data_IF_278030190908
#
_entry.id   IF_278030190908
#
_cell.length_a   1.000
_cell.length_b   1.000
_cell.length_c   1.000
_cell.angle_alpha   90.00
_cell.angle_beta   90.00
_cell.angle_gamma   90.00
#
_symmetry.space_group_name_H-M   'P 1'
#
loop_
_entity.id
_entity.type
_entity.pdbx_description
1 polymer ?
#
# COMPACT_ATOMS: atom_id res chain seq x y z
N UNK A 1 7.17 -5.82 -9.54
CA UNK A 1 5.77 -4.99 -9.52
C UNK A 1 6.47 -3.79 -10.95
N UNK A 2 5.90 -4.14 -12.37
CA UNK A 2 6.28 -3.36 -13.49
C UNK A 2 6.05 -2.33 -13.72
N UNK A 3 6.57 -1.40 -14.30
CA UNK A 3 6.22 -0.01 -14.06
C UNK A 3 5.55 0.14 -14.90
N UNK A 4 5.77 -0.35 -16.03
CA UNK A 4 4.38 -0.89 -17.25
C UNK A 4 3.12 -0.64 -16.48
N UNK A 5 2.90 -1.68 -15.44
CA UNK A 5 1.13 -1.77 -14.86
C UNK A 5 0.93 -0.84 -13.73
N UNK A 6 1.23 0.40 -13.68
CA UNK A 6 1.09 1.09 -12.88
C UNK A 6 0.65 2.20 -13.73
N UNK A 7 -1.05 2.47 -13.03
CA UNK A 7 -1.85 3.18 -13.86
C UNK A 7 -2.94 2.56 -14.85
N UNK A 8 -2.04 1.17 -15.19
CA UNK A 8 -3.38 0.26 -16.22
C UNK A 8 -3.78 -0.84 -15.58
N UNK A 9 -4.14 -0.80 -14.41
CA UNK A 9 -4.64 -1.98 -13.53
C UNK A 9 -3.99 -2.51 -12.05
N UNK A 10 -2.88 -1.75 -11.72
CA UNK A 10 -1.67 -1.94 -10.83
C UNK A 10 -2.20 -0.58 -9.60
N UNK A 11 -2.31 -1.01 -8.45
CA UNK A 11 -2.66 -0.13 -7.50
C UNK A 11 -1.43 -0.82 -5.71
N UNK A 12 -1.27 0.29 -5.44
CA UNK A 12 -1.12 -0.33 -3.83
C UNK A 12 -1.90 1.02 -3.13
N UNK A 13 -2.92 1.46 -3.50
CA UNK A 13 -3.83 2.25 -2.60
C UNK A 13 -5.23 1.99 -3.10
N UNK A 14 -6.10 1.14 -1.94
CA UNK A 14 -7.68 0.87 -2.65
C UNK A 14 -8.22 2.51 -2.67
N UNK A 15 -7.77 3.45 -1.66
CA UNK A 15 -8.28 4.51 -1.01
C UNK A 15 -8.52 5.76 -2.22
N UNK A 16 -6.99 5.22 -3.15
CA UNK A 16 -6.64 6.63 -4.18
C UNK A 16 -7.51 5.67 -5.21
N UNK A 17 -7.35 4.81 -5.86
CA UNK A 17 -7.56 4.20 -6.96
C UNK A 17 -9.08 3.42 -7.38
N UNK A 18 -9.53 2.67 -5.92
CA UNK A 18 -10.58 1.78 -5.57
C UNK A 18 -11.65 2.64 -6.70
N UNK A 19 -12.31 3.58 -6.79
CA UNK A 19 -13.46 4.08 -7.42
C UNK A 19 -13.55 3.34 -9.04
N UNK A 20 -12.47 3.58 -9.48
CA UNK A 20 -12.06 3.51 -10.98
C UNK A 20 -12.33 2.13 -11.08
N UNK A 21 -12.58 0.80 -10.03
CA UNK A 21 -13.00 -0.45 -9.78
C UNK A 21 -14.22 -0.64 -9.79
N UNK A 22 -15.38 0.56 -9.53
CA UNK A 22 -16.59 0.58 -9.43
C UNK A 22 -17.52 -0.64 -9.90
N UNK A 23 -17.86 -1.61 -9.35
CA UNK A 23 -18.96 -2.79 -10.08
C UNK A 23 -17.97 -3.56 -10.92
N UNK A 24 -16.52 -3.98 -10.82
CA UNK A 24 -15.36 -4.35 -11.73
C UNK A 24 -15.22 -5.86 -10.38
N UNK A 25 -14.29 -6.59 -11.32
CA UNK A 25 -13.65 -7.81 -10.27
C UNK A 25 -12.34 -7.22 -9.88
N UNK A 26 -12.00 -7.20 -9.00
CA UNK A 26 -10.72 -6.73 -8.34
C UNK A 26 -9.45 -8.06 -7.32
N UNK A 27 -8.48 -8.21 -7.22
CA UNK A 27 -7.73 -8.90 -6.61
C UNK A 27 -6.66 -7.36 -5.79
N UNK A 28 -6.58 -7.76 -4.27
CA UNK A 28 -5.99 -7.63 -3.17
C UNK A 28 -5.02 -8.68 -2.65
N UNK A 29 -4.03 -8.38 -2.96
CA UNK A 29 -2.03 -9.46 -2.60
C UNK A 29 -1.77 -8.84 -1.52
N UNK A 30 -1.66 -9.60 -0.18
CA UNK A 30 -1.25 -9.11 1.06
C UNK A 30 -2.74 -9.98 1.98
N UNK A 31 -2.19 -10.02 3.55
CA UNK A 31 -2.69 -10.73 4.09
C UNK A 31 -2.35 -9.71 6.07
N UNK A 32 -2.26 -8.82 6.02
CA UNK A 32 -1.73 -8.00 7.32
C UNK A 32 -3.09 -7.09 7.40
N UNK A 33 -3.18 -5.69 8.30
CA UNK A 33 -4.04 -4.59 8.28
C UNK A 33 -4.54 -4.27 7.09
N UNK A 34 -3.74 -3.36 6.25
CA UNK A 34 -4.00 -2.84 5.03
C UNK A 34 -4.37 -3.62 3.86
N UNK A 35 -4.16 -5.18 3.84
CA UNK A 35 -4.81 -6.20 2.74
C UNK A 35 -6.29 -6.25 3.10
N UNK A 36 -5.98 -6.28 4.85
CA UNK A 36 -8.00 -6.72 4.98
C UNK A 36 -8.71 -5.68 4.89
N UNK A 37 -8.01 -4.79 5.40
CA UNK A 37 -8.50 -3.20 5.41
C UNK A 37 -9.20 -2.98 3.93
N UNK A 38 -8.35 -2.90 2.75
CA UNK A 38 -8.32 -2.44 1.42
C UNK A 38 -9.64 -3.46 0.80
N UNK A 39 -9.69 -4.74 1.60
CA UNK A 39 -10.62 -5.96 0.75
C UNK A 39 -11.98 -5.78 1.41
N UNK A 40 -12.22 -4.93 2.36
CA UNK A 40 -13.21 -4.37 2.86
C UNK A 40 -13.65 -3.34 2.25
N UNK A 41 -12.79 -2.27 2.08
CA UNK A 41 -13.19 -1.00 0.81
C UNK A 41 -13.83 -1.44 -0.02
N UNK A 42 -12.65 -2.03 -0.85
CA UNK A 42 -13.18 -2.30 -2.45
C UNK A 42 -14.28 -3.28 -2.30
N UNK A 43 -15.10 -4.06 -1.40
CA UNK A 43 -15.69 -4.74 -1.25
C UNK A 43 -17.14 -4.06 -1.44
N UNK A 44 -17.18 -2.88 -1.16
CA UNK A 44 -18.53 -2.00 -0.87
C UNK A 44 -18.20 -1.45 -2.26
N UNK A 45 -17.19 -1.50 -3.02
CA UNK A 45 -17.09 -0.67 -4.36
C UNK A 45 -17.59 -1.82 -5.41
N UNK A 46 -16.42 -3.02 -5.48
CA UNK A 46 -16.37 -4.08 -6.62
C UNK A 46 -17.35 -5.02 -6.86
N UNK A 47 -17.64 -5.34 -7.93
CA UNK A 47 -18.83 -6.47 -7.87
C UNK A 47 -18.17 -7.75 -7.01
N UNK A 48 -16.71 -7.94 -7.08
CA UNK A 48 -16.28 -8.90 -6.40
C UNK A 48 -14.78 -8.46 -6.18
N UNK A 49 -14.35 -9.25 -4.63
CA UNK A 49 -12.92 -8.94 -4.58
C UNK A 49 -11.60 -10.69 -4.46
N UNK A 50 -11.19 -10.73 -4.92
CA UNK A 50 -10.17 -11.79 -4.58
C UNK A 50 -9.29 -11.14 -3.77
N UNK A 51 -9.01 -11.82 -2.02
CA UNK A 51 -8.02 -11.48 -1.37
C UNK A 51 -6.49 -12.67 -1.20
N UNK A 52 -5.58 -12.83 -2.03
CA UNK A 52 -4.88 -13.64 -2.13
C UNK A 52 -3.80 -13.86 -0.74
N UNK A 53 -3.51 -14.79 -0.33
CA UNK A 53 -2.62 -14.51 1.21
C UNK A 53 -1.72 -16.21 1.41
N UNK A 54 -0.43 -15.55 1.00
CA UNK A 54 0.11 -17.17 0.95
C UNK A 54 0.67 -17.26 2.22
N UNK A 55 -0.35 -17.60 2.66
CA UNK A 55 -0.43 -18.19 4.10
C UNK A 55 -1.97 -18.89 4.39
N UNK A 56 -2.28 -19.75 5.29
CA UNK A 56 -3.93 -19.81 5.78
C UNK A 56 -4.09 -19.36 7.10
N UNK A 57 -3.60 -18.28 7.39
CA UNK A 57 -3.92 -17.25 8.39
C UNK A 57 -3.59 -15.89 8.06
N UNK A 58 -4.17 -14.86 8.35
CA UNK A 58 -4.18 -13.36 7.95
C UNK A 58 -3.57 -13.17 9.26
N UNK A 59 -2.68 -12.03 9.10
CA UNK A 59 -1.69 -11.44 10.38
C UNK A 59 -2.12 -10.38 10.70
N UNK A 60 -3.63 -9.88 10.12
CA UNK A 60 -4.68 -8.77 10.32
C UNK A 60 -4.77 -9.34 11.73
N UNK A 61 -5.56 -7.81 12.93
CA UNK A 61 -6.36 -7.88 13.74
C UNK A 61 -7.68 -8.85 13.72
N UNK A 62 -7.80 -9.49 15.05
CA UNK A 62 -9.42 -9.69 14.94
C UNK A 62 -10.48 -9.25 14.78
N UNK A 63 -11.01 -8.19 14.89
CA UNK A 63 -11.72 -7.21 14.49
C UNK A 63 -11.52 -6.55 12.88
N UNK A 64 -10.81 -6.81 12.40
CA UNK A 64 -10.67 -6.54 10.84
C UNK A 64 -11.27 -7.80 10.02
N UNK A 65 -10.01 -9.09 10.97
CA UNK A 65 -11.11 -10.26 10.26
C UNK A 65 -12.10 -10.38 10.10
N UNK A 66 -12.75 -10.52 11.72
CA UNK A 66 -14.04 -10.65 11.37
C UNK A 66 -14.81 -10.03 10.56
N UNK A 67 -15.20 -8.53 10.55
CA UNK A 67 -15.43 -7.83 9.35
C UNK A 67 -15.01 -8.63 7.33
N UNK A 68 -14.12 -9.03 7.71
CA UNK A 68 -13.58 -9.59 6.06
C UNK A 68 -14.17 -10.91 6.19
N UNK A 69 -14.69 -11.63 7.40
CA UNK A 69 -15.02 -13.18 6.92
C UNK A 69 -16.44 -13.04 7.14
N UNK A 70 -17.25 -12.20 7.23
CA UNK A 70 -18.75 -11.09 7.30
C UNK A 70 -19.21 -10.91 5.71
N UNK A 71 -17.91 -10.57 4.92
CA UNK A 71 -17.92 -9.91 3.28
C UNK A 71 -17.16 -11.52 2.61
N UNK A 72 -16.74 -12.14 2.98
CA UNK A 72 -16.83 -14.16 2.95
C UNK A 72 -18.14 -14.72 2.91
N UNK A 73 -18.68 -14.63 4.01
CA UNK A 73 -20.40 -14.99 3.73
C UNK A 73 -21.23 -14.59 3.20
N UNK A 74 -21.15 -13.44 2.76
CA UNK A 74 -22.14 -12.60 1.69
C UNK A 74 -21.73 -12.95 -0.09
N UNK A 75 -20.42 -13.74 -0.18
CA UNK A 75 -19.77 -14.00 -1.24
C UNK A 75 -19.40 -12.77 -2.08
N UNK A 76 -19.14 -11.58 -0.91
CA UNK A 76 -18.32 -10.38 -1.71
C UNK A 76 -16.55 -10.46 -1.98
N UNK A 77 -16.26 -11.66 -1.15
CA UNK A 77 -14.71 -11.40 -1.21
C UNK A 77 -14.66 -12.98 -1.31
N UNK A 78 -13.55 -13.61 -1.16
CA UNK A 78 -12.98 -15.02 -1.55
C UNK A 78 -11.71 -14.74 -0.83
N UNK A 79 -11.27 -15.66 -0.25
CA UNK A 79 -9.93 -15.97 0.04
C UNK A 79 -9.46 -16.95 -0.49
N UNK A 80 -7.86 -16.68 -1.33
CA UNK A 80 -6.75 -17.61 -1.99
C UNK A 80 -6.24 -17.84 -1.23
N UNK A 81 -6.37 -18.76 -0.55
CA UNK A 81 -5.27 -19.19 1.05
C UNK A 81 -4.19 -19.91 0.26
N UNK A 82 -2.92 -19.74 1.07
CA UNK A 82 -1.81 -20.35 0.46
C UNK A 82 -1.24 -20.50 -1.09
N UNK A 83 -1.77 -18.87 -1.80
CA UNK A 83 -1.51 -18.47 -2.77
C UNK A 83 -0.58 -17.12 -2.68
N UNK A 84 0.25 -17.03 -3.84
CA UNK A 84 1.38 -16.02 -3.87
C UNK A 84 0.79 -15.25 -5.95
N UNK A 85 1.02 -14.50 -5.86
CA UNK A 85 0.61 -13.30 -7.13
C UNK A 85 1.77 -13.90 -7.90
N UNK A 86 1.94 -14.94 -9.19
CA UNK A 86 2.57 -15.14 -9.84
C UNK A 86 3.03 -14.33 -11.12
N UNK A 87 2.10 -13.92 -11.90
CA UNK A 87 1.77 -12.56 -12.97
C UNK A 87 1.03 -12.45 -13.18
N UNK A 88 0.91 -10.30 -13.44
CA UNK A 88 -0.38 -9.74 -13.95
C UNK A 88 -0.48 -10.27 -15.14
N UNK A 89 -1.75 -10.20 -15.74
CA UNK A 89 -1.82 -10.15 -17.13
C UNK A 89 -2.61 -9.18 -17.40
N UNK A 90 -2.13 -8.84 -19.02
CA UNK A 90 -3.31 -7.72 -19.06
C UNK A 90 -2.98 -7.55 -20.96
N UNK A 91 -3.50 -6.32 -21.45
CA UNK A 91 -3.39 -6.06 -22.39
C UNK A 91 -3.19 -4.57 -23.01
N UNK A 92 -3.34 -3.64 -24.19
CA UNK A 92 -2.40 -2.27 -24.51
C UNK A 92 -3.26 -1.38 -23.14
N UNK A 93 -4.75 -2.34 -23.62
CA UNK A 93 -5.95 -1.52 -22.45
C UNK A 93 -6.00 -1.14 -20.74
N UNK A 94 -4.99 -1.95 -20.50
CA UNK A 94 -4.72 -2.64 -18.82
C UNK A 94 -4.96 -4.23 -18.31
N UNK A 95 -4.88 -4.37 -17.10
CA UNK A 95 -5.00 -5.18 -16.61
C UNK A 95 -6.64 -6.65 -16.97
N UNK A 96 -6.20 -7.66 -17.53
CA UNK A 96 -7.25 -8.27 -18.15
C UNK A 96 -7.54 -9.60 -16.45
N UNK A 97 -6.79 -10.34 -15.78
CA UNK A 97 -6.25 -11.42 -15.08
C UNK A 97 -5.04 -11.11 -14.32
N UNK A 98 -4.80 -12.11 -13.45
CA UNK A 98 -3.82 -12.52 -12.87
C UNK A 98 -3.57 -14.16 -12.68
N UNK A 99 -2.40 -14.71 -12.54
CA UNK A 99 -2.11 -15.86 -12.30
C UNK A 99 -1.33 -16.10 -11.03
N UNK A 100 -2.18 -16.46 -10.00
CA UNK A 100 -1.70 -16.81 -8.69
C UNK A 100 -1.24 -18.28 -8.68
N UNK A 101 -0.42 -18.73 -7.63
CA UNK A 101 0.46 -19.68 -7.46
C UNK A 101 0.27 -19.84 -5.91
N UNK A 102 0.17 -21.43 -6.10
CA UNK A 102 -0.03 -22.72 -4.96
C UNK A 102 1.71 -22.30 -3.75
N UNK A 103 1.25 -22.37 -2.70
CA UNK A 103 2.78 -22.30 -2.57
C UNK A 103 3.24 -23.36 -2.00
N UNK A 104 2.40 -24.71 -2.02
CA UNK A 104 3.04 -25.32 -1.46
C UNK A 104 3.34 -26.94 -3.20
N UNK A 105 1.62 -26.54 -3.56
CA UNK A 105 2.06 -27.83 -5.20
C UNK A 105 2.79 -26.86 -6.57
N UNK A 106 2.83 -25.75 -6.42
CA UNK A 106 3.32 -24.86 -7.54
C UNK A 106 1.95 -24.72 -8.47
N UNK A 107 1.42 -25.45 -8.02
CA UNK A 107 0.13 -25.49 -9.29
C UNK A 107 -0.18 -23.80 -9.48
N UNK A 108 -0.56 -23.05 -10.51
CA UNK A 108 -0.74 -22.18 -10.99
C UNK A 108 -2.53 -22.06 -11.66
N UNK A 109 -3.26 -20.66 -11.27
CA UNK A 109 -4.41 -20.63 -11.39
C UNK A 109 -4.95 -19.28 -12.15
N UNK A 110 -5.45 -19.39 -13.48
CA UNK A 110 -5.62 -17.81 -13.60
C UNK A 110 -7.17 -16.96 -13.32
N UNK A 111 -7.41 -16.02 -12.80
CA UNK A 111 -8.09 -15.17 -12.06
C UNK A 111 -8.50 -13.87 -13.02
N UNK A 112 -9.69 -13.68 -13.64
CA UNK A 112 -10.22 -12.93 -14.60
C UNK A 112 -10.34 -11.90 -13.66
N UNK A 113 -9.65 -10.76 -13.51
CA UNK A 113 -9.45 -9.07 -12.93
C UNK A 113 -9.54 -8.25 -13.42
N UNK A 114 -10.08 -6.92 -13.22
CA UNK A 114 -9.67 -5.20 -14.04
C UNK A 114 -8.82 -4.89 -13.15
N UNK A 115 -8.39 -4.97 -11.82
CA UNK A 115 -7.60 -4.36 -11.02
C UNK A 115 -7.26 -5.10 -10.16
N UNK A 116 -5.61 -4.63 -9.83
CA UNK A 116 -4.98 -5.69 -8.74
C UNK A 116 -4.24 -4.95 -7.71
N UNK A 117 -4.67 -4.53 -6.19
CA UNK A 117 -4.05 -3.58 -5.08
C UNK A 117 -3.02 -5.00 -4.74
N UNK A 118 -1.69 -4.16 -4.66
CA UNK A 118 -0.22 -5.10 -3.81
C UNK A 118 -0.56 -3.79 -2.11
N UNK A 119 -0.65 -5.07 -1.09
CA UNK A 119 -0.86 -4.50 -0.01
C UNK A 119 -0.14 -5.71 0.99
N UNK A 120 1.05 -5.54 0.39
CA UNK A 120 2.06 -6.37 1.10
C UNK A 120 3.44 -5.88 2.13
N UNK A 121 2.60 -4.41 2.23
CA UNK A 121 4.04 -3.42 2.94
C UNK A 121 4.35 -2.37 2.13
N UNK A 122 4.92 -1.39 2.73
CA UNK A 122 5.88 -0.26 2.01
C UNK A 122 7.55 -0.39 2.74
N UNK A 123 8.11 0.12 1.89
CA UNK A 123 9.89 0.11 2.94
C UNK A 123 9.98 1.47 1.63
N UNK A 124 10.46 2.18 2.60
CA UNK A 124 10.86 3.70 1.89
C UNK A 124 12.14 3.13 1.36
N UNK A 125 12.28 3.97 0.68
CA UNK A 125 13.69 4.19 0.43
C UNK A 125 14.53 5.25 0.82
N UNK A 126 14.80 4.70 1.99
CA UNK A 126 15.73 5.66 2.82
C UNK A 126 17.19 4.95 2.98
N UNK A 127 17.71 3.59 2.42
CA UNK A 127 18.70 3.08 2.73
C UNK A 127 20.15 3.59 2.68
N UNK A 128 20.21 4.81 1.54
CA UNK A 128 20.89 5.96 1.33
C UNK A 128 21.48 6.67 2.30
N UNK A 129 20.70 6.45 3.36
CA UNK A 129 20.81 7.64 4.57
C UNK A 129 20.89 6.26 5.81
N UNK A 130 21.34 5.61 5.96
CA UNK A 130 21.85 4.66 6.96
C UNK A 130 23.09 4.69 7.75
N UNK A 131 22.66 5.15 8.69
CA UNK A 131 24.30 5.75 9.61
C UNK A 131 24.81 7.04 9.67
N UNK A 132 23.74 7.71 8.79
CA UNK A 132 23.71 9.15 8.62
C UNK A 132 22.52 10.13 9.29
N UNK A 133 21.30 9.47 9.18
CA UNK A 133 20.44 10.03 9.59
C UNK A 133 19.62 9.27 10.66
N UNK A 134 18.75 9.91 11.86
CA UNK A 134 18.13 9.21 12.93
C UNK A 134 17.03 8.47 12.16
N UNK A 135 17.00 7.06 12.62
CA UNK A 135 15.72 6.35 12.17
C UNK A 135 15.46 5.24 12.40
N UNK A 136 14.05 5.41 12.03
CA UNK A 136 13.15 4.46 12.76
C UNK A 136 12.52 3.57 12.29
N UNK A 137 12.47 1.96 12.23
CA UNK A 137 12.10 1.33 10.85
C UNK A 137 11.70 1.33 9.66
N UNK A 138 13.05 2.07 9.10
CA UNK A 138 13.38 2.47 7.75
C UNK A 138 13.24 3.65 7.85
N UNK A 139 12.36 4.36 8.07
CA UNK A 139 11.84 6.22 8.45
C UNK A 139 12.86 7.14 8.75
N UNK A 140 12.61 8.19 8.24
CA UNK A 140 13.84 9.35 9.03
C UNK A 140 12.82 9.82 10.05
N UNK A 141 13.81 10.30 11.14
CA UNK A 141 13.10 10.59 12.26
C UNK A 141 13.09 12.14 12.19
N UNK A 142 12.01 13.36 12.42
CA UNK A 142 11.99 14.54 12.32
C UNK A 142 11.73 15.22 13.46
N UNK A 143 11.53 15.86 14.08
CA UNK A 143 11.24 16.43 14.96
C UNK A 143 9.82 16.43 15.76
N UNK A 144 8.69 16.71 14.18
CA UNK A 144 7.47 17.06 14.71
C UNK A 144 6.91 18.17 16.11
N UNK A 145 5.67 18.35 15.85
CA UNK A 145 5.51 19.27 17.26
C UNK A 145 4.69 20.55 16.58
N UNK A 146 4.58 21.63 17.40
CA UNK A 146 4.38 22.72 17.28
C UNK A 146 5.27 24.03 17.65
N UNK A 147 6.47 23.70 17.76
CA UNK A 147 7.60 24.74 18.21
C UNK A 147 8.44 24.83 16.75
N UNK A 148 7.97 24.61 15.85
CA UNK A 148 8.77 24.88 14.52
C UNK A 148 9.76 23.91 14.13
N UNK A 149 10.15 23.88 13.05
CA UNK A 149 11.24 22.94 12.84
C UNK A 149 11.00 21.45 12.47
N UNK A 150 9.48 21.17 12.63
CA UNK A 150 8.88 19.86 12.20
C UNK A 150 9.56 19.04 11.36
N UNK A 151 10.15 19.48 10.40
CA UNK A 151 10.42 18.57 9.44
C UNK A 151 11.78 18.27 9.66
N UNK A 152 12.83 19.19 10.40
CA UNK A 152 13.95 19.31 10.87
C UNK A 152 14.42 17.40 11.03
N UNK A 153 15.28 16.93 10.56
CA UNK A 153 16.21 15.47 11.12
C UNK A 153 17.11 15.81 12.32
N UNK A 154 17.96 14.84 12.11
CA UNK A 154 18.73 14.55 13.36
C UNK A 154 19.82 15.51 13.37
N UNK A 155 20.23 15.77 11.49
CA UNK A 155 21.01 16.73 11.28
C UNK A 155 20.54 18.46 10.89
N UNK A 156 21.36 19.45 11.77
CA UNK A 156 20.69 20.43 11.25
C UNK A 156 21.30 21.13 10.18
N UNK A 157 19.71 21.84 9.34
CA UNK A 157 19.57 22.02 7.55
C UNK A 157 19.43 21.05 7.08
N UNK A 158 18.92 19.58 7.72
CA UNK A 158 18.52 18.30 6.50
C UNK A 158 17.01 18.46 7.45
N UNK A 159 16.18 18.57 6.18
CA UNK A 159 14.53 18.14 6.42
C UNK A 159 14.15 16.71 5.52
N UNK A 160 13.07 16.33 6.31
CA UNK A 160 12.60 15.13 5.49
C UNK A 160 11.41 14.92 5.52
N UNK A 161 10.70 14.81 4.53
CA UNK A 161 8.95 15.30 4.07
C UNK A 161 8.77 14.19 3.09
N UNK A 162 7.30 13.60 3.44
CA UNK A 162 6.45 12.87 2.55
C UNK A 162 6.81 11.61 3.17
N UNK A 163 6.42 10.47 1.94
CA UNK A 163 6.79 9.00 2.81
C UNK A 163 8.01 8.49 3.43
N UNK A 164 8.74 9.44 3.34
CA UNK A 164 10.59 8.43 4.16
C UNK A 164 10.30 8.60 5.30
N UNK A 165 9.54 9.68 5.85
CA UNK A 165 9.12 10.23 7.45
C UNK A 165 7.57 9.99 7.71
N UNK A 166 6.84 9.49 6.53
CA UNK A 166 5.56 9.38 7.04
C UNK A 166 5.20 8.04 7.04
N UNK A 167 5.53 7.04 7.90
CA UNK A 167 5.17 5.33 8.00
C UNK A 167 3.40 5.17 8.24
N UNK A 168 2.64 6.33 8.51
CA UNK A 168 1.10 6.02 8.97
C UNK A 168 0.37 6.33 7.50
N UNK A 169 0.43 7.55 7.12
CA UNK A 169 -0.54 8.12 6.33
C UNK A 169 -0.38 7.31 4.91
N UNK A 170 0.86 7.98 4.32
CA UNK A 170 1.27 8.46 2.95
C UNK A 170 0.31 8.28 2.15
N UNK A 171 0.38 8.93 1.98
CA UNK A 171 -0.60 10.44 0.95
C UNK A 171 -0.32 11.21 0.27
N UNK A 172 -0.27 11.56 -0.93
CA UNK A 172 0.15 13.28 -1.68
C UNK A 172 -0.50 13.77 -1.13
N UNK A 173 -1.62 14.16 -0.43
CA UNK A 173 -1.83 15.57 0.54
C UNK A 173 -1.16 15.76 1.75
N UNK A 174 -0.99 14.82 2.30
CA UNK A 174 0.47 14.54 3.39
C UNK A 174 1.50 15.23 2.75
N UNK A 175 1.77 14.44 1.38
CA UNK A 175 3.53 14.48 1.31
C UNK A 175 3.56 15.94 1.20
N UNK A 176 2.31 16.43 0.31
CA UNK A 176 2.50 18.25 -0.52
C UNK A 176 2.51 19.14 0.98
N UNK A 177 1.98 18.51 1.65
CA UNK A 177 1.71 19.48 3.18
C UNK A 177 3.29 19.58 3.66
N UNK A 178 3.96 18.47 4.25
CA UNK A 178 4.79 18.04 4.86
C UNK A 178 6.38 18.85 3.75
N UNK A 179 6.26 18.91 2.47
CA UNK A 179 6.84 19.31 1.27
C UNK A 179 6.86 21.04 1.52
N UNK A 180 5.82 21.57 1.88
CA UNK A 180 5.59 22.46 2.33
C UNK A 180 6.25 22.97 3.84
N UNK A 181 5.73 22.53 4.31
CA UNK A 181 6.04 22.71 5.93
C UNK A 181 8.07 22.95 5.76
N UNK A 182 8.31 21.87 5.11
CA UNK A 182 10.16 21.42 4.84
C UNK A 182 10.65 22.53 4.27
N UNK A 183 9.99 22.99 3.03
CA UNK A 183 10.33 24.08 2.35
C UNK A 183 10.64 25.75 3.44
N UNK A 184 9.17 25.77 4.16
CA UNK A 184 9.70 26.58 5.03
C UNK A 184 10.66 26.75 5.90
N UNK A 185 10.81 25.42 6.86
CA UNK A 185 11.34 24.87 7.67
C UNK A 185 13.09 25.35 6.82
N UNK A 186 13.46 25.11 5.50
CA UNK A 186 14.54 25.10 5.26
C UNK A 186 15.04 26.67 4.68
N UNK A 187 13.99 27.54 4.32
CA UNK A 187 13.90 29.02 4.22
C UNK A 187 14.60 29.99 5.56
N UNK A 188 13.96 29.30 6.60
CA UNK A 188 14.05 29.59 8.20
C UNK A 188 15.43 29.20 8.89
N UNK A 189 15.80 28.11 8.39
CA UNK A 189 17.55 27.76 8.70
C UNK A 189 18.38 28.72 8.16
N UNK A 190 18.11 28.69 6.26
CA UNK A 190 19.05 30.09 5.52
C UNK A 190 19.16 31.51 5.95
N UNK A 191 18.46 31.45 6.99
CA UNK A 191 18.10 33.02 7.35
C UNK A 191 18.48 33.26 8.83
N UNK A 192 18.89 32.36 8.99
CA UNK A 192 19.52 32.32 10.71
C UNK A 192 21.35 32.55 10.35
#
# INVERSE_FOLDING_TARGET
MCIRDRGKGVSACATCDGFFYKGKPVTVIGGGNTAVEEAIYLSNLCSHVTLVHRRNKLRAEKTLQKKLFERVETGKVTIAWDHVLDEVLGDDMGVTGINIKQVDSGAVQSIDVDGVFIAIGHIPNSEIFEGQLKMKNGYVVVNSGLSGNSTETSIPGVFAAGDIADQIYRQAVTSAGFGCMAALDAEKFLDS
#
